data_IF_242131196516
#
_entry.id   IF_242131196516
#
_cell.length_a   1.000
_cell.length_b   1.000
_cell.length_c   1.000
_cell.angle_alpha   90.00
_cell.angle_beta   90.00
_cell.angle_gamma   90.00
#
_symmetry.space_group_name_H-M   'P 1'
#
loop_
_entity.id
_entity.type
_entity.pdbx_description
1 polymer ?
#
# COMPACT_ATOMS: atom_id res chain seq x y z
N UNK A 1 -28.62 13.60 -0.57
CA UNK A 1 -27.47 14.08 -0.77
C UNK A 1 -26.54 14.20 0.51
N UNK A 2 -26.48 14.78 1.42
CA UNK A 2 -25.97 14.75 2.57
C UNK A 2 -25.53 13.51 3.06
N UNK A 3 -26.66 12.57 3.42
CA UNK A 3 -25.72 10.77 4.00
C UNK A 3 -24.54 10.19 2.96
N UNK A 4 -24.71 10.37 1.69
CA UNK A 4 -23.44 10.15 0.55
C UNK A 4 -22.45 10.92 1.23
N UNK A 5 -22.31 11.84 1.14
CA UNK A 5 -21.12 12.78 1.47
C UNK A 5 -20.64 12.48 2.72
N UNK A 6 -21.43 12.42 3.81
CA UNK A 6 -20.91 12.02 5.13
C UNK A 6 -20.22 10.34 5.37
N UNK A 7 -21.01 9.34 4.57
CA UNK A 7 -20.30 8.00 3.94
C UNK A 7 -18.95 8.29 3.51
N UNK A 8 -19.11 9.08 2.79
CA UNK A 8 -17.75 9.00 1.84
C UNK A 8 -16.28 9.78 3.08
N UNK A 9 -16.50 10.69 3.20
CA UNK A 9 -16.02 11.66 4.56
C UNK A 9 -15.29 10.59 5.49
N UNK A 10 -15.91 9.45 5.92
CA UNK A 10 -15.94 8.65 7.08
C UNK A 10 -15.25 7.38 6.19
N UNK A 11 -15.57 6.96 5.31
CA UNK A 11 -14.38 6.26 4.34
C UNK A 11 -13.03 6.87 4.21
N UNK A 12 -12.89 8.51 4.11
CA UNK A 12 -11.79 8.42 3.42
C UNK A 12 -10.63 8.48 4.93
N UNK A 13 -11.27 9.13 5.70
CA UNK A 13 -10.63 9.67 6.88
C UNK A 13 -10.57 8.01 7.28
N UNK A 14 -11.39 7.24 7.45
CA UNK A 14 -10.81 5.83 7.73
C UNK A 14 -9.72 4.80 7.19
N UNK A 15 -9.42 5.20 5.78
CA UNK A 15 -8.37 4.92 4.75
C UNK A 15 -7.47 5.59 5.39
N UNK A 16 -7.50 6.65 5.63
CA UNK A 16 -6.48 7.57 5.63
C UNK A 16 -5.54 7.55 7.06
N UNK A 17 -6.27 7.01 8.21
CA UNK A 17 -6.05 6.83 9.58
C UNK A 17 -5.18 5.38 9.12
N UNK A 18 -5.44 4.84 8.35
CA UNK A 18 -5.25 3.31 8.43
C UNK A 18 -3.31 3.50 7.63
N UNK A 19 -3.16 4.13 6.65
CA UNK A 19 -1.79 4.86 5.75
C UNK A 19 -1.08 5.05 6.77
N UNK A 20 -1.02 5.27 8.54
CA UNK A 20 -0.05 5.42 9.28
C UNK A 20 0.06 4.47 9.50
N UNK A 21 -0.60 3.43 10.03
CA UNK A 21 -0.17 2.42 10.50
C UNK A 21 0.70 1.68 9.20
N UNK A 22 0.01 1.04 8.12
CA UNK A 22 0.97 0.75 7.02
C UNK A 22 2.09 1.10 6.31
N UNK A 23 2.61 2.58 6.81
CA UNK A 23 3.40 3.36 6.21
C UNK A 23 4.88 2.76 7.47
N UNK A 24 4.30 2.69 9.25
CA UNK A 24 5.35 2.02 10.00
C UNK A 24 5.64 0.69 9.37
N UNK A 25 4.52 -0.27 8.88
CA UNK A 25 4.43 -1.52 8.93
C UNK A 25 5.65 -1.73 7.14
N UNK A 26 5.52 -1.03 6.62
CA UNK A 26 6.17 -1.12 4.94
C UNK A 26 7.69 0.15 5.95
N UNK A 27 7.74 0.39 6.08
CA UNK A 27 9.40 1.04 6.87
C UNK A 27 9.81 -0.42 7.44
N UNK A 28 9.23 -1.05 8.20
CA UNK A 28 9.76 -2.56 8.68
C UNK A 28 10.26 -3.44 7.88
N UNK A 29 9.46 -3.54 6.68
CA UNK A 29 9.46 -4.75 5.88
C UNK A 29 10.83 -4.16 4.59
N UNK A 30 10.68 -2.84 4.85
CA UNK A 30 12.13 -2.29 3.75
C UNK A 30 13.45 -2.34 4.87
N UNK A 31 13.26 -2.09 5.94
CA UNK A 31 14.36 -2.46 6.80
C UNK A 31 14.70 -3.65 6.23
N UNK A 32 13.81 -4.50 6.48
CA UNK A 32 14.01 -6.05 6.87
C UNK A 32 14.82 -5.97 5.15
N UNK A 33 14.22 -5.90 4.00
CA UNK A 33 14.71 -6.25 2.55
C UNK A 33 16.22 -5.19 2.48
N UNK A 34 16.63 -4.31 3.14
CA UNK A 34 17.68 -4.13 3.06
C UNK A 34 18.43 -4.56 3.80
N UNK A 35 18.31 -5.03 5.11
CA UNK A 35 19.08 -5.89 6.34
C UNK A 35 19.51 -7.36 5.27
N UNK A 36 18.69 -7.97 4.84
CA UNK A 36 18.93 -9.12 3.91
C UNK A 36 19.48 -9.05 2.69
N UNK A 37 19.66 -7.65 2.18
CA UNK A 37 20.29 -7.51 0.72
C UNK A 37 22.16 -7.10 1.45
N UNK A 38 22.20 -6.28 1.89
CA UNK A 38 23.52 -6.14 2.81
C UNK A 38 24.10 -7.54 3.48
N UNK A 39 23.37 -7.98 3.85
CA UNK A 39 23.86 -9.47 4.49
C UNK A 39 24.04 -9.10 6.24
N UNK A 40 23.37 -7.99 7.02
CA UNK A 40 23.68 -8.02 8.06
C UNK A 40 22.85 -8.53 9.02
N UNK A 41 23.06 -8.70 10.28
CA UNK A 41 22.66 -9.48 11.12
C UNK A 41 21.13 -8.41 11.10
N UNK A 42 19.76 -8.96 11.50
CA UNK A 42 18.67 -8.58 11.35
C UNK A 42 18.67 -7.70 12.70
N UNK A 43 17.90 -6.30 13.00
CA UNK A 43 17.46 -6.13 14.16
C UNK A 43 17.22 -6.82 15.31
N UNK A 44 17.25 -6.93 16.62
CA UNK A 44 16.97 -7.50 17.56
C UNK A 44 15.34 -6.92 17.73
N UNK A 45 14.58 -5.86 17.65
CA UNK A 45 13.43 -5.32 17.76
C UNK A 45 12.53 -6.37 16.64
N UNK A 46 13.15 -6.37 15.20
CA UNK A 46 12.55 -6.97 14.16
C UNK A 46 12.66 -9.08 14.32
N UNK A 47 13.61 -9.66 14.98
CA UNK A 47 13.56 -10.63 14.60
C UNK A 47 12.46 -11.61 15.39
N UNK A 48 11.60 -11.06 16.21
CA UNK A 48 10.62 -11.97 16.39
C UNK A 48 9.66 -11.49 15.53
N UNK A 49 9.50 -10.57 14.71
CA UNK A 49 8.64 -10.48 13.75
C UNK A 49 8.89 -10.92 12.08
N UNK A 50 10.25 -10.98 12.11
CA UNK A 50 10.95 -11.89 10.58
C UNK A 50 10.59 -12.84 10.01
N UNK A 51 10.20 -14.00 10.78
CA UNK A 51 9.48 -15.06 10.22
C UNK A 51 8.32 -14.32 9.35
N UNK A 52 6.95 -13.46 10.46
CA UNK A 52 5.92 -13.31 10.07
C UNK A 52 6.00 -12.32 8.22
N UNK A 53 7.18 -11.09 9.04
CA UNK A 53 7.30 -10.26 7.70
C UNK A 53 8.09 -10.56 6.39
N UNK A 54 8.41 -11.65 6.21
CA UNK A 54 9.42 -12.65 5.09
C UNK A 54 8.16 -13.64 4.35
N UNK A 55 7.26 -13.63 5.19
CA UNK A 55 5.80 -14.48 4.32
C UNK A 55 5.22 -13.16 3.59
N UNK A 56 4.98 -12.09 4.60
CA UNK A 56 4.43 -10.92 3.69
C UNK A 56 4.97 -10.63 2.50
N UNK A 57 6.21 -10.51 2.39
CA UNK A 57 7.37 -10.12 1.51
C UNK A 57 7.24 -10.84 0.23
N UNK A 58 7.07 -12.16 0.42
CA UNK A 58 7.13 -13.19 -0.29
C UNK A 58 5.77 -13.16 -1.40
N UNK A 59 4.75 -12.75 -0.13
CA UNK A 59 3.68 -13.12 -0.62
C UNK A 59 3.24 -11.44 -1.37
N UNK A 60 3.83 -10.52 -0.94
CA UNK A 60 3.49 -9.25 -1.88
C UNK A 60 4.38 -9.02 -3.22
N UNK A 61 5.33 -9.73 -3.14
CA UNK A 61 6.16 -10.13 -4.30
C UNK A 61 5.91 -10.91 -5.05
N UNK A 62 5.09 -11.99 -4.85
CA UNK A 62 3.81 -12.58 -5.97
C UNK A 62 2.59 -11.87 -6.48
N UNK A 63 2.47 -11.31 -5.51
CA UNK A 63 0.81 -10.45 -5.99
C UNK A 63 1.08 -9.24 -6.76
N UNK A 64 2.39 -8.80 -7.37
CA UNK A 64 3.18 -7.15 -7.40
C UNK A 64 3.44 -8.37 -9.26
N UNK A 65 4.18 -9.26 -9.00
CA UNK A 65 4.66 -10.43 -10.15
C UNK A 65 2.87 -10.71 -11.14
N UNK A 66 2.22 -10.93 -10.51
CA UNK A 66 0.89 -11.20 -11.03
C UNK A 66 -0.34 -10.17 -11.49
N UNK A 67 -0.12 -9.10 -10.90
CA UNK A 67 -0.68 -7.79 -11.12
C UNK A 67 -0.09 -6.90 -12.31
N UNK A 68 -0.76 -6.75 -13.24
CA UNK A 68 -0.99 -5.70 -14.30
C UNK A 68 -0.51 -4.68 -13.46
N UNK A 69 0.84 -4.02 -14.54
CA UNK A 69 1.57 -2.53 -13.90
C UNK A 69 0.48 -1.23 -13.08
N UNK A 70 0.20 -1.07 -11.86
CA UNK A 70 -0.16 -0.35 -11.73
C UNK A 70 0.13 1.24 -12.39
N UNK A 71 -0.54 2.42 -12.70
CA UNK A 71 -0.12 3.71 -12.88
C UNK A 71 0.46 4.35 -11.86
N UNK A 72 1.23 5.52 -11.51
CA UNK A 72 1.71 5.99 -11.08
C UNK A 72 0.86 6.88 -10.36
N UNK A 73 -0.35 7.29 -11.31
CA UNK A 73 -1.35 8.02 -11.18
C UNK A 73 -2.35 7.87 -9.70
N UNK A 74 -2.59 9.02 -9.18
CA UNK A 74 -2.98 9.54 -7.40
C UNK A 74 -4.67 8.68 -8.01
N UNK A 75 -5.31 7.52 -6.99
CA UNK A 75 -6.50 7.53 -6.73
C UNK A 75 -7.03 8.18 -6.94
N UNK A 76 -7.43 9.51 -6.60
CA UNK A 76 -7.97 11.27 -6.84
C UNK A 76 -8.36 11.18 -8.20
N UNK A 77 -7.39 11.36 -9.18
CA UNK A 77 -7.44 11.59 -10.51
C UNK A 77 -7.45 10.22 -11.18
N UNK A 78 -7.52 9.02 -10.66
CA UNK A 78 -7.88 7.86 -11.62
C UNK A 78 -8.93 7.58 -12.39
N UNK A 79 -10.31 8.39 -11.87
CA UNK A 79 -11.42 8.72 -12.23
C UNK A 79 -11.53 9.38 -13.38
N UNK A 80 -10.53 10.55 -13.36
CA UNK A 80 -10.75 11.86 -14.12
C UNK A 80 -10.65 11.42 -15.84
N UNK A 81 -9.65 10.30 -15.89
CA UNK A 81 -9.47 9.68 -17.32
C UNK A 81 -10.27 8.90 -18.00
N UNK A 82 -11.75 8.35 -16.82
CA UNK A 82 -12.50 7.46 -17.57
C UNK A 82 -14.01 8.35 -17.41
N UNK A 83 -13.48 9.62 -16.89
CA UNK A 83 -14.76 10.47 -17.46
C UNK A 83 -14.45 11.72 -18.56
N UNK A 84 -13.57 11.94 -19.11
CA UNK A 84 -13.56 12.55 -20.29
C UNK A 84 -13.63 11.82 -21.43
N UNK A 85 -13.54 10.53 -21.93
CA UNK A 85 -13.84 9.87 -23.06
C UNK A 85 -15.95 9.86 -23.37
N UNK A 86 -16.31 10.07 -22.12
CA UNK A 86 -17.74 9.97 -22.43
C UNK A 86 -18.19 11.14 -22.99
N UNK A 87 -17.66 11.68 -22.82
CA UNK A 87 -18.04 13.64 -23.32
C UNK A 87 -17.76 13.56 -25.09
N UNK A 88 -17.45 13.02 -25.81
CA UNK A 88 -16.84 13.07 -26.77
C UNK A 88 -16.93 11.79 -27.40
N UNK A 89 -18.61 11.09 -27.51
CA UNK A 89 -19.10 10.47 -28.36
C UNK A 89 -20.32 10.76 -28.96
#
# INVERSE_FOLDING_TARGET
MLRRNTRLRRGYLYRKSLEGKERQHYEKKRRLRQALEEGKPIPTELCNQDHALRREIDLDDQERAAAVPKSLIDDEYAGAAFSASLRFS
#
